data_IF_553901815134
#
_entry.id   IF_553901815134
#
_cell.length_a   1.000
_cell.length_b   1.000
_cell.length_c   1.000
_cell.angle_alpha   90.00
_cell.angle_beta   90.00
_cell.angle_gamma   90.00
#
_symmetry.space_group_name_H-M   'P 1'
#
loop_
_entity.id
_entity.type
_entity.pdbx_description
1 polymer ?
#
# COMPACT_ATOMS: atom_id res chain seq x y z
N UNK A 1 -16.72 -7.92 25.22
CA UNK A 1 -17.53 -7.14 23.73
C UNK A 1 -17.01 -8.22 22.24
N UNK A 2 -18.24 -8.33 21.88
CA UNK A 2 -18.02 -9.43 20.61
C UNK A 2 -19.03 -8.55 19.62
N UNK A 3 -17.91 -8.09 18.39
CA UNK A 3 -18.30 -7.80 17.30
C UNK A 3 -18.57 -8.98 16.20
N UNK A 4 -20.11 -8.96 16.09
CA UNK A 4 -20.56 -9.67 15.17
C UNK A 4 -20.46 -9.44 14.15
N UNK A 5 -20.01 -10.28 12.84
CA UNK A 5 -20.07 -9.74 11.36
C UNK A 5 -21.61 -9.47 10.77
N UNK A 6 -21.67 -8.21 10.11
CA UNK A 6 -23.29 -7.91 9.30
C UNK A 6 -22.87 -8.84 7.74
N UNK A 7 -23.59 -9.69 7.51
CA UNK A 7 -23.42 -9.91 6.08
C UNK A 7 -24.32 -9.44 5.14
N UNK A 8 -24.72 -8.28 5.25
CA UNK A 8 -25.11 -6.99 4.03
C UNK A 8 -24.84 -6.06 3.50
N UNK A 9 -23.34 -6.28 3.03
CA UNK A 9 -23.32 -5.31 1.75
C UNK A 9 -22.82 -5.75 0.24
N UNK A 10 -23.69 -5.02 -0.53
CA UNK A 10 -23.85 -5.62 -2.08
C UNK A 10 -22.33 -5.71 -2.76
N UNK A 11 -22.13 -7.08 -3.10
CA UNK A 11 -21.07 -6.97 -3.91
C UNK A 11 -21.21 -6.24 -5.55
N UNK A 12 -20.70 -4.63 -5.13
CA UNK A 12 -20.71 -3.91 -6.50
C UNK A 12 -19.75 -3.16 -5.96
N UNK A 13 -18.48 -2.92 -6.95
CA UNK A 13 -17.44 -2.41 -6.52
C UNK A 13 -16.76 -2.13 -5.01
N UNK A 14 -16.44 -3.71 -5.09
CA UNK A 14 -15.02 -3.55 -3.87
C UNK A 14 -14.22 -4.44 -4.41
N UNK A 15 -13.25 -4.56 -4.89
CA UNK A 15 -12.09 -5.00 -5.21
C UNK A 15 -11.70 -5.71 -3.93
N UNK A 16 -12.12 -6.18 -3.40
CA UNK A 16 -12.11 -7.12 -2.60
C UNK A 16 -10.36 -7.77 -2.54
N UNK A 17 -9.44 -7.68 -1.68
CA UNK A 17 -8.46 -9.00 -0.95
C UNK A 17 -7.92 -9.73 -2.20
N UNK A 18 -7.51 -8.94 -2.98
CA UNK A 18 -6.14 -9.45 -3.81
C UNK A 18 -5.26 -8.45 -3.32
N UNK A 19 -4.50 -9.11 -2.16
CA UNK A 19 -2.76 -8.50 -2.32
C UNK A 19 -2.35 -8.13 -3.76
N UNK A 20 -2.47 -7.00 -4.32
CA UNK A 20 -2.41 -6.80 -5.53
C UNK A 20 -0.71 -6.67 -5.54
N UNK A 21 -0.42 -7.93 -5.57
CA UNK A 21 0.63 -8.08 -6.44
C UNK A 21 1.02 -7.69 -7.74
N UNK A 22 1.52 -6.26 -7.11
CA UNK A 22 1.26 -5.41 -8.42
C UNK A 22 2.08 -6.08 -9.99
N UNK A 23 1.05 -5.76 -10.88
CA UNK A 23 1.08 -6.24 -12.39
C UNK A 23 2.98 -6.07 -12.37
N UNK A 24 3.65 -7.36 -12.31
CA UNK A 24 5.67 -7.06 -11.98
C UNK A 24 6.33 -6.53 -13.04
N UNK A 25 5.28 -5.86 -14.42
CA UNK A 25 5.41 -4.80 -15.03
C UNK A 25 4.89 -3.29 -14.84
N UNK A 26 4.05 -3.20 -13.76
CA UNK A 26 4.32 -1.82 -13.31
C UNK A 26 5.05 -1.44 -12.20
N UNK A 27 5.78 -0.63 -12.70
CA UNK A 27 7.14 -0.14 -11.91
C UNK A 27 7.42 0.27 -10.47
N UNK A 28 5.82 0.73 -10.34
CA UNK A 28 5.22 1.90 -9.07
C UNK A 28 3.90 1.75 -8.67
N UNK A 29 4.00 0.51 -8.14
CA UNK A 29 2.26 0.31 -7.43
C UNK A 29 1.85 1.90 -6.86
N UNK A 30 0.52 1.88 -6.80
CA UNK A 30 -0.26 2.89 -6.04
C UNK A 30 -0.14 1.97 -4.92
N UNK A 31 0.59 3.51 -3.63
CA UNK A 31 0.78 3.44 -1.97
C UNK A 31 -0.34 2.93 -1.69
N UNK A 32 -0.57 2.26 -0.42
CA UNK A 32 -1.18 1.51 0.35
C UNK A 32 -1.16 1.34 1.38
N UNK A 33 -1.48 2.13 2.34
CA UNK A 33 -1.48 1.85 4.14
C UNK A 33 -1.79 0.58 4.93
N UNK A 34 0.34 0.35 5.18
CA UNK A 34 0.23 -0.50 6.02
C UNK A 34 -0.64 -1.12 7.50
N UNK A 35 -1.26 -2.33 7.02
CA UNK A 35 -1.59 -2.22 8.51
C UNK A 35 -1.34 -3.12 9.74
N UNK A 36 -0.15 -3.55 9.37
CA UNK A 36 1.18 -4.57 10.09
C UNK A 36 1.63 -4.72 9.20
N UNK A 37 3.39 -5.06 10.51
CA UNK A 37 4.55 -5.10 10.09
C UNK A 37 5.24 -5.95 8.63
N UNK A 38 4.24 -6.81 8.03
CA UNK A 38 3.81 -8.06 7.04
C UNK A 38 3.51 -7.66 5.93
N UNK A 39 3.35 -6.00 6.39
CA UNK A 39 2.47 -4.99 5.09
C UNK A 39 3.26 -3.83 4.60
N UNK A 40 4.71 -3.91 5.40
CA UNK A 40 5.22 -2.56 5.34
C UNK A 40 6.33 -2.92 4.49
N UNK A 41 6.74 -1.41 3.96
CA UNK A 41 7.17 -0.86 2.70
C UNK A 41 8.98 -1.77 3.13
N UNK A 42 9.83 -2.12 2.47
CA UNK A 42 11.49 -2.66 3.07
C UNK A 42 11.84 -1.14 2.08
N UNK A 43 13.47 -1.54 2.09
CA UNK A 43 13.94 -0.79 1.61
C UNK A 43 14.45 -0.80 0.19
N UNK A 44 14.07 -0.22 -0.60
CA UNK A 44 14.27 0.40 -2.39
C UNK A 44 12.64 -0.29 -2.91
N UNK A 45 11.62 -0.46 -1.94
CA UNK A 45 10.31 -0.59 -2.85
C UNK A 45 9.68 0.55 -3.19
N UNK A 46 9.04 0.45 -4.43
CA UNK A 46 8.52 1.18 -5.21
C UNK A 46 7.33 1.62 -5.13
N UNK A 47 6.46 2.97 -5.26
CA UNK A 47 5.31 3.02 -4.92
C UNK A 47 5.15 4.57 -5.77
N UNK A 48 4.08 4.32 -6.19
CA UNK A 48 2.84 5.53 -6.78
C UNK A 48 2.11 6.30 -5.61
N UNK A 49 2.35 7.61 -5.48
CA UNK A 49 1.43 8.41 -4.15
C UNK A 49 2.06 9.64 -4.97
N UNK A 50 -0.03 10.29 -5.05
CA UNK A 50 -0.08 11.76 -5.74
C UNK A 50 0.54 12.47 -7.08
N UNK A 51 0.26 11.07 -8.20
CA UNK A 51 0.94 10.80 -9.11
C UNK A 51 2.45 11.25 -9.21
N UNK A 52 2.99 11.13 -8.15
CA UNK A 52 4.36 11.50 -8.44
C UNK A 52 5.11 9.48 -7.90
N UNK A 53 6.18 9.39 -8.24
CA UNK A 53 6.74 8.14 -8.02
C UNK A 53 7.51 7.88 -6.51
N UNK A 54 7.93 6.94 -5.81
CA UNK A 54 8.53 7.61 -4.71
C UNK A 54 9.26 5.58 -4.28
N UNK A 55 10.66 5.95 -3.99
CA UNK A 55 11.29 4.70 -3.21
C UNK A 55 11.33 4.95 -2.20
N UNK A 56 11.18 4.01 -1.10
CA UNK A 56 11.46 3.63 0.11
C UNK A 56 12.67 3.78 0.94
N UNK A 57 13.03 4.88 1.48
CA UNK A 57 14.49 4.40 2.04
C UNK A 57 14.28 4.15 3.48
N UNK A 58 13.74 3.26 4.60
CA UNK A 58 13.69 2.52 5.20
C UNK A 58 13.04 1.16 5.60
N UNK A 59 13.55 0.58 5.76
CA UNK A 59 13.02 -0.88 6.01
C UNK A 59 11.89 -0.86 7.19
N UNK A 60 11.29 -2.01 7.07
CA UNK A 60 9.70 -1.66 7.63
C UNK A 60 8.74 -0.50 7.83
N UNK A 61 8.99 -0.11 6.41
CA UNK A 61 8.07 1.48 6.23
C UNK A 61 6.87 0.99 6.18
N UNK A 62 6.35 2.51 7.39
CA UNK A 62 4.54 2.22 7.48
C UNK A 62 3.93 3.25 7.38
N UNK A 63 4.72 4.79 6.95
CA UNK A 63 4.64 5.77 6.50
C UNK A 63 3.78 6.22 5.38
N UNK A 64 3.36 7.12 4.96
CA UNK A 64 2.66 7.31 3.75
C UNK A 64 4.38 8.32 3.00
N UNK A 65 4.27 8.11 1.61
CA UNK A 65 4.86 8.64 1.17
C UNK A 65 5.19 10.39 1.36
N UNK A 66 6.13 11.20 1.78
CA UNK A 66 5.86 12.87 1.59
C UNK A 66 6.03 12.57 3.22
N UNK A 67 5.69 11.87 4.05
CA UNK A 67 5.96 12.04 5.59
C UNK A 67 7.20 11.50 5.57
N UNK A 68 7.70 10.14 5.51
CA UNK A 68 9.25 9.69 6.52
C UNK A 68 9.43 8.35 5.71
N UNK A 69 10.44 8.63 5.30
CA UNK A 69 10.80 7.05 4.81
C UNK A 69 11.06 6.75 3.28
N UNK A 70 10.47 7.75 2.54
CA UNK A 70 10.41 7.89 0.53
C UNK A 70 11.64 9.09 0.53
N UNK A 71 11.42 8.26 -0.46
CA UNK A 71 12.19 9.78 -1.78
C UNK A 71 11.90 9.75 -2.97
N UNK A 72 11.41 10.99 -3.30
CA UNK A 72 10.68 11.06 -4.78
C UNK A 72 11.56 10.78 -5.84
N UNK A 73 11.07 10.12 -6.75
CA UNK A 73 11.89 10.29 -8.33
C UNK A 73 11.09 10.73 -9.46
N UNK A 74 11.96 11.52 -10.01
CA UNK A 74 11.03 11.62 -11.22
C UNK A 74 11.15 10.81 -12.36
#
# INVERSE_FOLDING_TARGET
QAHTSQEDWSPDVTPSLWAKVGDPTEEFPEWSQPIGSHDAYMLGDKVSCNGQHWVSTADNNVWQPGVYGWEVID
#
